data_IF_477697510960
#
_entry.id   IF_477697510960
#
_cell.length_a   1.000
_cell.length_b   1.000
_cell.length_c   1.000
_cell.angle_alpha   90.00
_cell.angle_beta   90.00
_cell.angle_gamma   90.00
#
_symmetry.space_group_name_H-M   'P 1'
#
loop_
_entity.id
_entity.type
_entity.pdbx_description
1 polymer ?
#
# COMPACT_ATOMS: atom_id res chain seq x y z
N UNK A 1 6.75 32.56 -19.06
CA UNK A 1 7.18 30.95 -19.33
C UNK A 1 6.75 30.92 -17.85
N UNK A 2 5.45 30.48 -17.52
CA UNK A 2 5.02 30.33 -15.93
C UNK A 2 4.29 28.58 -15.87
N UNK A 3 3.73 29.00 -17.05
CA UNK A 3 3.04 27.26 -17.16
C UNK A 3 3.84 25.64 -16.94
N UNK A 4 4.70 26.31 -17.38
CA UNK A 4 6.12 24.92 -17.47
C UNK A 4 6.39 24.54 -15.83
N UNK A 5 6.76 26.12 -14.55
CA UNK A 5 6.42 25.40 -13.15
C UNK A 5 5.32 24.58 -12.71
N UNK A 6 4.26 24.94 -13.11
CA UNK A 6 3.06 24.16 -12.45
C UNK A 6 2.93 22.92 -13.01
N UNK A 7 3.02 22.74 -14.59
CA UNK A 7 3.02 21.03 -14.52
C UNK A 7 3.86 20.20 -13.52
N UNK A 8 5.08 20.54 -13.23
CA UNK A 8 6.12 19.84 -12.37
C UNK A 8 5.15 19.46 -11.06
N UNK A 9 4.66 20.33 -10.07
CA UNK A 9 3.98 19.83 -9.60
C UNK A 9 2.96 18.74 -9.05
N UNK A 10 2.31 19.00 -10.55
CA UNK A 10 1.09 17.52 -10.75
C UNK A 10 1.50 16.05 -10.68
N UNK A 11 3.19 16.34 -11.21
CA UNK A 11 3.04 14.93 -11.45
C UNK A 11 3.92 14.15 -10.27
N UNK A 12 3.76 14.22 -8.99
CA UNK A 12 3.50 13.39 -8.18
C UNK A 12 2.54 12.86 -7.76
N UNK A 13 2.29 11.84 -8.99
CA UNK A 13 1.70 10.67 -9.35
C UNK A 13 2.62 9.60 -8.53
N UNK A 14 1.99 9.55 -7.14
CA UNK A 14 2.91 8.53 -6.11
C UNK A 14 2.34 7.43 -7.13
N UNK A 15 3.09 6.73 -7.50
CA UNK A 15 2.84 5.76 -8.09
C UNK A 15 2.67 4.81 -6.64
N UNK A 16 1.46 4.58 -6.59
CA UNK A 16 1.14 3.14 -5.39
C UNK A 16 1.52 2.22 -6.11
N UNK A 17 2.82 1.77 -6.09
CA UNK A 17 3.39 0.37 -5.62
C UNK A 17 2.23 -0.62 -5.46
N UNK A 18 1.36 -1.63 -6.05
CA UNK A 18 0.51 -2.73 -5.96
C UNK A 18 1.37 -3.47 -5.84
N UNK A 19 1.74 -3.79 -4.61
CA UNK A 19 1.99 -5.19 -4.25
C UNK A 19 1.70 -6.46 -3.73
N UNK A 20 2.27 -7.19 -3.77
CA UNK A 20 0.94 -8.70 -3.75
C UNK A 20 1.36 -9.07 -2.08
N UNK A 21 0.12 -9.73 -1.78
CA UNK A 21 0.28 -10.72 -0.33
C UNK A 21 1.55 -11.27 0.35
N UNK A 22 2.16 -11.48 -0.60
CA UNK A 22 3.47 -12.30 -0.85
C UNK A 22 4.91 -11.38 0.11
N UNK A 23 4.95 -10.22 -1.22
CA UNK A 23 6.00 -9.42 -0.55
C UNK A 23 5.58 -8.41 0.63
N UNK A 24 4.41 -8.44 0.48
CA UNK A 24 3.93 -7.42 1.82
C UNK A 24 4.03 -8.49 3.18
N UNK A 25 4.09 -9.97 2.79
CA UNK A 25 4.85 -10.54 3.96
C UNK A 25 6.30 -10.45 4.29
N UNK A 26 6.92 -10.50 3.36
CA UNK A 26 8.06 -10.17 3.26
C UNK A 26 8.67 -8.78 4.11
N UNK A 27 8.23 -7.67 3.43
CA UNK A 27 8.23 -6.02 3.66
C UNK A 27 8.33 -6.07 4.99
N UNK A 28 7.23 -6.91 5.69
CA UNK A 28 6.85 -6.39 6.95
C UNK A 28 6.96 -7.55 7.96
N UNK A 29 7.74 -8.33 7.61
CA UNK A 29 8.55 -10.11 8.03
C UNK A 29 7.31 -10.35 8.85
N UNK A 30 5.96 -10.79 8.47
CA UNK A 30 5.07 -10.89 9.01
C UNK A 30 4.59 -12.10 8.24
N UNK A 31 3.82 -13.43 9.10
CA UNK A 31 3.57 -14.70 8.22
C UNK A 31 2.01 -13.78 7.62
N UNK A 32 1.42 -14.78 6.42
CA UNK A 32 0.45 -14.75 5.70
C UNK A 32 -1.29 -14.60 6.67
N UNK A 33 -0.50 -15.53 7.75
CA UNK A 33 -1.57 -15.90 8.74
C UNK A 33 -2.32 -14.17 9.39
N UNK A 34 -1.04 -14.13 10.07
CA UNK A 34 -1.55 -12.26 10.51
C UNK A 34 -1.47 -10.94 9.75
N UNK A 35 -0.72 -11.32 8.21
CA UNK A 35 -1.45 -10.58 7.18
C UNK A 35 -3.06 -10.57 7.11
N UNK A 36 -3.85 -11.84 7.02
CA UNK A 36 -5.22 -12.21 6.65
C UNK A 36 -5.78 -11.15 8.31
N UNK A 37 -5.19 -11.59 9.33
CA UNK A 37 -6.25 -11.22 10.47
C UNK A 37 -5.96 -10.08 10.54
N UNK A 38 -5.52 -8.98 10.08
CA UNK A 38 -5.47 -7.86 10.06
C UNK A 38 -6.20 -7.04 8.67
N UNK A 39 -6.26 -7.85 7.82
CA UNK A 39 -7.44 -7.75 7.29
C UNK A 39 -8.98 -7.69 7.47
N UNK A 40 -8.98 -8.74 8.38
CA UNK A 40 -10.31 -9.20 9.07
C UNK A 40 -10.57 -8.33 10.32
N UNK A 41 -9.35 -7.88 10.53
CA UNK A 41 -9.40 -6.26 11.47
C UNK A 41 -10.04 -5.15 11.02
N UNK A 42 -9.91 -4.91 9.53
CA UNK A 42 -9.36 -3.42 9.23
C UNK A 42 -8.79 -3.06 9.36
N UNK A 43 -7.45 -2.99 9.49
CA UNK A 43 -6.12 -2.74 9.95
C UNK A 43 -5.56 -2.72 8.86
N UNK A 44 -5.85 -3.70 8.06
CA UNK A 44 -4.90 -3.21 6.55
C UNK A 44 -6.02 -3.58 5.28
N UNK A 45 -6.12 -2.48 4.28
CA UNK A 45 -6.85 -2.43 3.37
C UNK A 45 -6.08 -3.62 2.12
N UNK A 46 -6.72 -4.29 1.26
CA UNK A 46 -6.78 -5.45 0.34
C UNK A 46 -7.27 -5.00 -0.61
N UNK A 47 -7.36 -4.89 -1.95
CA UNK A 47 -7.36 -4.33 -3.30
C UNK A 47 -7.57 -5.88 -3.86
N UNK A 48 -8.75 -6.49 -4.37
CA UNK A 48 -8.89 -7.25 -5.39
C UNK A 48 -8.70 -7.30 -7.04
N UNK A 49 -8.20 -7.40 -7.47
CA UNK A 49 -7.81 -7.46 -8.59
C UNK A 49 -8.20 -9.18 -8.96
N UNK A 50 -9.54 -8.86 -9.46
CA UNK A 50 -10.10 -10.73 -9.99
C UNK A 50 -9.96 -11.58 -8.50
N UNK A 51 -8.94 -12.69 -8.69
CA UNK A 51 -8.38 -13.73 -7.79
C UNK A 51 -7.52 -13.15 -7.24
N UNK A 52 -6.78 -12.39 -7.23
CA UNK A 52 -5.37 -11.99 -6.74
C UNK A 52 -5.77 -10.72 -5.65
N UNK A 53 -5.22 -10.73 -4.39
CA UNK A 53 -4.99 -9.79 -3.30
C UNK A 53 -3.79 -8.82 -3.60
N UNK A 54 -4.03 -7.59 -3.66
CA UNK A 54 -3.46 -6.66 -3.77
C UNK A 54 -3.39 -5.70 -2.54
N UNK A 55 -2.44 -5.12 -2.54
CA UNK A 55 -2.31 -3.96 -1.42
C UNK A 55 -1.18 -2.46 -1.91
N UNK A 56 -1.62 -1.59 -1.29
CA UNK A 56 -1.06 -0.23 -1.67
C UNK A 56 0.51 -0.46 -0.53
N UNK A 57 1.13 0.25 -1.14
CA UNK A 57 2.78 0.16 -0.26
C UNK A 57 1.46 0.86 1.18
N UNK A 58 1.88 2.17 0.09
CA UNK A 58 1.91 3.55 1.64
C UNK A 58 0.80 3.00 2.25
N UNK A 59 -0.22 2.69 1.73
CA UNK A 59 -1.35 2.03 2.93
C UNK A 59 -0.43 1.25 4.13
N UNK A 60 0.08 0.28 3.95
CA UNK A 60 0.89 -0.75 4.63
C UNK A 60 1.91 0.55 5.58
N UNK A 61 2.23 0.76 5.08
CA UNK A 61 3.38 2.22 5.45
C UNK A 61 2.32 2.90 6.33
N UNK A 62 1.51 3.11 6.21
CA UNK A 62 0.57 3.95 7.07
C UNK A 62 0.05 3.49 8.77
N UNK A 63 -0.69 1.89 8.42
CA UNK A 63 -0.81 0.82 8.94
C UNK A 63 -0.05 0.78 10.23
N UNK A 64 1.63 1.10 9.66
CA UNK A 64 2.21 0.83 10.60
C UNK A 64 2.69 1.70 11.65
N UNK A 65 2.75 2.90 11.26
CA UNK A 65 3.24 3.80 11.32
C UNK A 65 1.69 4.57 12.98
N UNK A 66 0.75 4.16 12.19
CA UNK A 66 -0.90 4.39 13.20
C UNK A 66 -0.45 3.92 14.71
N UNK A 67 0.53 2.74 14.85
CA UNK A 67 0.91 2.00 16.41
C UNK A 67 1.91 2.22 17.07
N UNK A 68 2.66 3.40 16.70
CA UNK A 68 3.52 4.38 17.66
C UNK A 68 2.17 4.97 18.13
#
# INVERSE_FOLDING_TARGET
EVIRDEIAQFNHAETEDLIKAREVCEYLQVSKVTLYKWLKQGKVIGYYLGTRLFFKKSEIENALKKRI
#
